data_IF_685676847744
#
_entry.id   IF_685676847744
#
_cell.length_a   1.000
_cell.length_b   1.000
_cell.length_c   1.000
_cell.angle_alpha   90.00
_cell.angle_beta   90.00
_cell.angle_gamma   90.00
#
_symmetry.space_group_name_H-M   'P 1'
#
loop_
_entity.id
_entity.type
_entity.pdbx_description
1 polymer ?
#
# COMPACT_ATOMS: atom_id res chain seq x y z
N UNK A 1 7.18 -11.23 -4.65
CA UNK A 1 7.62 -11.49 -2.79
C UNK A 1 6.84 -9.77 -2.29
N UNK A 2 7.35 -8.49 -3.04
CA UNK A 2 7.15 -7.39 -2.54
C UNK A 2 5.67 -7.01 -2.58
N UNK A 3 4.87 -6.77 -2.30
CA UNK A 3 3.95 -5.88 -2.36
C UNK A 3 4.38 -4.64 -2.28
N UNK A 4 4.38 -3.63 -3.20
CA UNK A 4 5.79 -2.16 -2.54
C UNK A 4 6.47 -1.76 -4.33
N UNK A 5 6.21 -0.68 -4.17
CA UNK A 5 7.09 0.00 -5.51
C UNK A 5 7.90 -1.05 -5.44
N UNK A 6 8.22 -1.60 -6.40
CA UNK A 6 10.27 -2.29 -6.57
C UNK A 6 11.10 -1.11 -7.42
N UNK A 7 12.26 -1.26 -7.47
CA UNK A 7 12.97 -0.55 -8.11
C UNK A 7 13.85 -0.98 -9.07
N UNK A 8 13.73 -2.21 -9.61
CA UNK A 8 13.80 -2.87 -10.88
C UNK A 8 12.36 -3.28 -11.95
N UNK A 9 11.34 -3.01 -11.54
CA UNK A 9 10.17 -3.10 -12.25
C UNK A 9 9.01 -2.17 -11.77
N UNK A 10 8.70 -1.37 -12.93
CA UNK A 10 7.52 -0.23 -12.61
C UNK A 10 6.49 -1.44 -13.11
N UNK A 11 5.55 -2.13 -12.11
CA UNK A 11 4.52 -3.11 -12.19
C UNK A 11 3.34 -2.20 -12.57
N UNK A 12 3.25 -0.68 -12.88
CA UNK A 12 1.76 -0.05 -13.58
C UNK A 12 1.87 -0.51 -14.96
N UNK A 13 3.67 -0.15 -15.83
CA UNK A 13 3.49 -0.49 -16.85
C UNK A 13 3.61 -2.14 -17.55
N UNK A 14 4.28 -2.16 -16.47
CA UNK A 14 4.37 -4.42 -16.77
C UNK A 14 2.90 -4.69 -16.75
N UNK A 15 2.12 -4.23 -16.14
CA UNK A 15 0.37 -4.45 -16.28
C UNK A 15 -0.42 -4.37 -16.91
N UNK A 16 0.17 -3.43 -18.39
CA UNK A 16 -0.52 -3.28 -19.18
C UNK A 16 -0.59 -4.39 -20.50
N UNK A 17 0.73 -4.93 -20.02
CA UNK A 17 0.80 -6.29 -20.92
C UNK A 17 -0.14 -7.52 -20.64
N UNK A 18 -0.20 -7.16 -19.34
CA UNK A 18 -0.99 -8.64 -18.60
C UNK A 18 -2.42 -8.10 -19.26
N UNK A 19 -3.52 -9.59 -19.64
CA UNK A 19 -4.65 -9.33 -19.02
C UNK A 19 -5.41 -9.18 -18.21
N UNK A 20 -4.94 -9.89 -17.18
CA UNK A 20 -5.86 -9.72 -15.73
C UNK A 20 -4.45 -9.62 -14.87
N UNK A 21 -4.27 -8.37 -14.00
CA UNK A 21 -3.30 -8.67 -13.12
C UNK A 21 -3.35 -9.81 -11.85
N UNK A 22 -2.01 -10.25 -11.72
CA UNK A 22 -1.86 -11.48 -10.51
C UNK A 22 -0.47 -11.30 -9.65
N UNK A 23 -0.70 -11.73 -8.48
CA UNK A 23 0.44 -11.44 -7.54
C UNK A 23 0.36 -12.56 -6.32
N UNK A 24 1.37 -12.64 -5.76
CA UNK A 24 1.58 -13.34 -4.82
C UNK A 24 1.38 -12.61 -3.17
N UNK A 25 0.58 -12.94 -2.42
CA UNK A 25 0.78 -12.75 -1.39
C UNK A 25 0.48 -13.05 -0.08
N UNK A 26 2.27 -12.96 0.40
CA UNK A 26 2.74 -14.06 1.53
C UNK A 26 2.46 -13.34 3.01
N UNK A 27 2.61 -13.55 4.11
CA UNK A 27 1.95 -13.06 5.30
C UNK A 27 2.13 -13.27 6.44
N UNK A 28 2.35 -12.95 7.54
CA UNK A 28 2.70 -13.47 8.85
C UNK A 28 1.42 -14.73 9.29
N UNK A 29 2.09 -15.74 10.04
CA UNK A 29 0.57 -16.46 10.42
C UNK A 29 0.54 -16.51 11.51
N UNK A 30 -0.60 -17.29 12.50
CA UNK A 30 -0.54 -17.25 13.89
C UNK A 30 -1.17 -16.15 14.91
N UNK A 31 -0.68 -15.88 15.83
CA UNK A 31 -0.38 -14.25 16.54
C UNK A 31 0.18 -13.30 15.54
N UNK A 32 1.55 -13.62 14.70
CA UNK A 32 1.70 -12.72 14.02
C UNK A 32 0.70 -11.97 13.03
N UNK A 33 -0.49 -12.73 12.30
CA UNK A 33 -0.95 -12.68 11.13
C UNK A 33 -1.75 -11.04 11.45
N UNK A 34 -1.89 -10.06 10.86
CA UNK A 34 -2.52 -9.34 10.43
C UNK A 34 -3.26 -9.29 8.72
N UNK A 35 -4.66 -8.56 8.94
CA UNK A 35 -4.96 -8.13 7.47
C UNK A 35 -4.90 -7.33 6.50
N UNK A 36 -3.68 -6.31 7.24
CA UNK A 36 -2.78 -5.52 6.58
C UNK A 36 -2.58 -5.59 5.37
N UNK A 37 -1.16 -6.71 5.32
CA UNK A 37 -0.52 -7.47 4.50
C UNK A 37 -1.55 -7.83 3.51
N UNK A 38 -2.82 -8.46 3.47
CA UNK A 38 -3.43 -9.08 2.95
C UNK A 38 -4.37 -8.05 1.59
N UNK A 39 -4.63 -6.56 2.36
CA UNK A 39 -5.47 -5.56 1.87
C UNK A 39 -4.59 -4.91 0.92
N UNK A 40 -3.43 -4.35 1.88
CA UNK A 40 -2.17 -3.84 0.98
C UNK A 40 -2.16 -4.62 -0.51
N UNK A 41 -1.27 -5.71 -0.41
CA UNK A 41 -1.24 -6.48 -1.35
C UNK A 41 -2.09 -6.84 -2.27
N UNK A 42 -3.37 -6.96 -2.03
CA UNK A 42 -4.57 -6.88 -2.66
C UNK A 42 -4.88 -5.24 -3.64
N UNK A 43 -5.02 -4.23 -2.54
CA UNK A 43 -5.32 -2.92 -3.68
C UNK A 43 -4.54 -2.45 -4.20
N UNK A 44 -3.03 -2.94 -3.81
CA UNK A 44 -2.13 -2.51 -4.84
C UNK A 44 -2.37 -3.27 -6.36
N UNK A 45 -2.14 -4.50 -6.14
CA UNK A 45 -2.73 -5.11 -7.75
C UNK A 45 -4.27 -4.99 -8.42
N UNK A 46 -5.10 -4.98 -7.54
CA UNK A 46 -6.43 -4.29 -7.94
C UNK A 46 -6.02 -3.21 -8.54
N UNK A 47 -5.51 -1.86 -8.04
CA UNK A 47 -5.55 -0.88 -8.63
C UNK A 47 -4.67 -0.65 -9.99
N UNK A 48 -3.31 -1.68 -10.01
CA UNK A 48 -2.98 -1.50 -11.32
C UNK A 48 -3.70 -1.78 -12.40
N UNK A 49 -4.86 -2.10 -12.76
CA UNK A 49 -5.40 -2.43 -13.81
C UNK A 49 -7.14 -1.89 -13.65
N UNK A 50 -7.42 -1.26 -12.18
CA UNK A 50 -8.46 -0.84 -11.89
C UNK A 50 -9.83 -1.61 -12.03
N UNK A 51 -9.21 -2.86 -11.63
CA UNK A 51 -9.89 -4.39 -11.74
C UNK A 51 -9.87 -5.27 -11.08
N UNK A 52 -10.65 -6.24 -10.68
CA UNK A 52 -10.00 -7.81 -9.69
C UNK A 52 -9.16 -8.25 -10.39
N UNK A 53 -8.27 -8.68 -9.64
CA UNK A 53 -6.83 -9.60 -9.39
C UNK A 53 -7.28 -10.87 -9.37
N UNK A 54 -5.69 -11.90 -9.24
CA UNK A 54 -5.77 -12.91 -9.37
C UNK A 54 -4.69 -12.97 -7.65
N UNK A 55 -5.16 -13.70 -6.78
CA UNK A 55 -3.89 -14.53 -5.88
C UNK A 55 -3.50 -15.60 -6.51
N UNK A 56 -2.02 -15.64 -6.99
CA UNK A 56 -1.51 -16.36 -7.61
C UNK A 56 -0.69 -17.58 -7.06
N UNK A 57 -0.39 -17.52 -6.18
CA UNK A 57 -0.13 -17.57 -4.71
C UNK A 57 0.04 -17.33 -3.13
N UNK A 58 -0.41 -17.95 -2.56
CA UNK A 58 -0.48 -17.61 -0.63
C UNK A 58 0.24 -18.94 0.09
N UNK A 59 0.70 -18.76 1.00
CA UNK A 59 0.57 -19.80 2.15
C UNK A 59 -0.25 -20.50 2.35
N UNK A 60 -0.50 -21.95 1.82
CA UNK A 60 -1.21 -22.60 2.78
C UNK A 60 -0.98 -23.27 3.90
N UNK A 61 0.43 -23.48 4.48
CA UNK A 61 0.72 -23.83 6.08
C UNK A 61 2.31 -22.55 5.95
N UNK A 62 2.88 -22.20 5.38
CA UNK A 62 3.98 -21.28 5.65
C UNK A 62 5.25 -22.25 6.06
N UNK A 63 6.17 -21.55 5.74
CA UNK A 63 7.47 -21.85 6.41
C UNK A 63 7.86 -22.42 7.33
N UNK A 64 8.58 -23.31 7.70
CA UNK A 64 8.78 -24.20 8.60
C UNK A 64 8.62 -23.88 10.30
N UNK A 65 8.74 -22.42 10.76
CA UNK A 65 7.71 -22.21 12.00
C UNK A 65 6.77 -22.03 12.20
N UNK A 66 6.00 -21.83 11.21
CA UNK A 66 4.51 -22.06 11.31
C UNK A 66 3.60 -22.76 10.92
N UNK A 67 2.75 -22.99 11.62
CA UNK A 67 1.44 -24.07 11.10
C UNK A 67 0.54 -22.91 11.83
N UNK A 68 -1.23 -22.75 10.69
CA UNK A 68 -1.67 -21.78 10.66
C UNK A 68 -2.91 -22.62 11.59
N UNK A 69 -3.93 -21.67 12.43
CA UNK A 69 -4.71 -22.28 13.39
C UNK A 69 -5.87 -22.42 12.58
N UNK A 70 -7.04 -23.49 13.52
CA UNK A 70 -8.39 -23.62 13.20
C UNK A 70 -9.05 -22.34 12.48
N UNK A 71 -9.41 -22.62 10.72
CA UNK A 71 -10.10 -20.61 11.05
C UNK A 71 -8.96 -20.23 10.07
N UNK A 72 -7.76 -20.44 10.14
CA UNK A 72 -6.87 -19.35 9.47
C UNK A 72 -7.31 -19.19 7.95
N UNK A 73 -7.24 -20.52 7.48
CA UNK A 73 -7.17 -20.62 5.76
C UNK A 73 -8.25 -19.94 5.59
N UNK A 74 -9.58 -20.44 6.18
CA UNK A 74 -11.10 -19.60 5.51
C UNK A 74 -10.63 -18.25 5.91
N UNK A 75 -10.23 -17.82 6.86
CA UNK A 75 -10.57 -16.30 6.80
C UNK A 75 -9.70 -15.60 6.01
N UNK A 76 -8.58 -16.05 5.68
CA UNK A 76 -7.46 -15.25 4.26
C UNK A 76 -8.06 -15.57 3.28
N UNK A 77 -8.73 -16.59 3.24
CA UNK A 77 -9.51 -17.02 1.77
C UNK A 77 -10.30 -15.80 1.60
N UNK A 78 -11.51 -16.04 2.27
CA UNK A 78 -11.70 -14.45 2.49
C UNK A 78 -11.59 -13.01 2.79
N UNK A 79 -10.85 -12.49 3.39
CA UNK A 79 -9.78 -11.77 3.40
C UNK A 79 -9.57 -11.33 1.70
N UNK A 80 -9.03 -12.07 1.40
CA UNK A 80 -8.35 -11.79 -0.56
C UNK A 80 -9.44 -11.48 -1.10
N UNK A 81 -10.54 -12.69 -0.98
CA UNK A 81 -11.98 -11.97 -2.04
C UNK A 81 -12.45 -10.40 -1.47
N UNK A 82 -12.44 -10.01 -0.09
CA UNK A 82 -13.16 -8.52 0.29
C UNK A 82 -11.93 -7.70 -0.23
N UNK A 83 -10.44 -7.98 -0.69
CA UNK A 83 -9.79 -6.97 -1.13
C UNK A 83 -9.90 -7.32 -2.50
N UNK A 84 -10.75 -7.96 -3.43
CA UNK A 84 -11.25 -7.69 -4.89
C UNK A 84 -10.20 -8.95 -5.54
N UNK A 85 -9.59 -9.82 -5.06
CA UNK A 85 -9.29 -11.43 -5.74
C UNK A 85 -10.56 -11.95 -6.08
N UNK A 86 -10.31 -12.52 -7.56
CA UNK A 86 -11.28 -13.66 -7.76
C UNK A 86 -10.86 -14.95 -7.81
N UNK A 87 -9.60 -15.14 -7.34
CA UNK A 87 -8.83 -16.59 -6.97
C UNK A 87 -8.02 -16.45 -5.69
N UNK A 88 -8.15 -17.85 -4.85
CA UNK A 88 -7.32 -17.93 -4.30
C UNK A 88 -6.64 -19.07 -4.60
N UNK A 89 -4.91 -18.68 -4.70
CA UNK A 89 -3.97 -20.26 -5.21
C UNK A 89 -2.85 -19.71 -4.04
N UNK A 90 -3.21 -21.45 -3.41
CA UNK A 90 -1.82 -21.92 -2.52
C UNK A 90 -0.48 -22.46 -2.66
N UNK A 91 0.71 -21.81 -2.17
CA UNK A 91 1.20 -22.52 -2.83
C UNK A 91 2.19 -23.59 -1.15
N UNK A 92 1.84 -25.19 -1.79
CA UNK A 92 1.45 -25.49 -2.35
C UNK A 92 0.61 -26.74 -2.66
N UNK A 93 0.52 -27.88 -3.48
CA UNK A 93 0.05 -28.76 -3.43
C UNK A 93 0.06 -29.57 -2.01
N UNK A 94 1.43 -30.19 -1.60
CA UNK A 94 1.83 -30.74 -0.77
C UNK A 94 2.89 -30.39 -0.72
N UNK A 95 3.47 -30.62 0.90
CA UNK A 95 5.11 -30.20 1.19
C UNK A 95 6.30 -30.81 0.81
N UNK A 96 7.00 -30.02 -0.23
CA UNK A 96 8.17 -30.14 -0.49
C UNK A 96 8.59 -30.69 -0.12
N UNK A 97 9.43 -32.32 -1.00
CA UNK A 97 10.42 -33.21 -0.60
C UNK A 97 11.70 -33.19 -0.33
N UNK A 98 12.10 -32.21 -1.36
CA UNK A 98 13.37 -31.90 -2.12
C UNK A 98 13.52 -30.73 -2.99
N UNK A 99 15.15 -30.44 -2.85
CA UNK A 99 15.54 -28.99 -3.40
C UNK A 99 15.51 -27.79 -2.34
N UNK A 100 15.62 -26.70 -2.68
CA UNK A 100 15.28 -25.58 -2.00
C UNK A 100 14.68 -25.28 -0.82
N UNK A 101 13.48 -25.37 -1.51
CA UNK A 101 12.10 -25.03 -0.18
C UNK A 101 11.62 -27.04 0.15
N UNK A 102 12.84 -27.88 0.39
CA UNK A 102 12.42 -28.54 0.98
C UNK A 102 11.41 -28.99 2.30
N UNK A 103 11.51 -28.04 3.25
CA UNK A 103 10.02 -27.65 4.48
C UNK A 103 9.41 -27.07 3.75
N UNK A 104 9.03 -26.16 2.97
CA UNK A 104 7.68 -25.28 2.72
C UNK A 104 6.28 -26.37 2.95
N UNK A 105 5.69 -26.41 3.56
CA UNK A 105 4.38 -26.77 3.98
C UNK A 105 3.53 -26.55 2.61
N UNK A 106 3.26 -27.76 2.15
CA UNK A 106 1.78 -27.24 1.11
C UNK A 106 0.26 -27.89 1.73
N UNK A 107 -0.57 -27.88 1.34
CA UNK A 107 -1.95 -28.31 1.81
C UNK A 107 -1.38 -29.79 2.13
N UNK A 108 -1.15 -30.53 1.59
CA UNK A 108 -1.13 -31.97 1.86
C UNK A 108 0.58 -31.95 2.94
N UNK A 109 0.23 -32.58 3.90
CA UNK A 109 1.67 -33.36 4.35
C UNK A 109 2.58 -33.64 3.90
N UNK A 110 4.19 -34.15 4.19
CA UNK A 110 4.74 -35.02 3.91
C UNK A 110 4.71 -36.11 3.23
N UNK A 111 3.66 -36.97 4.18
CA UNK A 111 3.49 -38.24 3.92
C UNK A 111 2.18 -37.98 2.50
N UNK A 112 1.50 -36.79 2.04
CA UNK A 112 0.40 -37.04 1.14
C UNK A 112 -0.77 -37.16 2.04
N UNK A 113 -0.89 -37.07 3.17
CA UNK A 113 -2.09 -37.25 3.98
C UNK A 113 -2.94 -36.16 3.89
N UNK A 114 -3.83 -36.36 3.97
CA UNK A 114 -4.74 -35.00 4.43
C UNK A 114 -4.71 -34.78 5.62
N UNK A 115 -4.26 -33.42 6.45
CA UNK A 115 -3.99 -32.72 7.53
C UNK A 115 -5.18 -31.41 7.69
N UNK A 116 -5.27 -30.75 8.90
CA UNK A 116 -6.60 -30.06 9.34
C UNK A 116 -6.05 -28.98 8.18
N UNK A 117 -5.31 -28.15 7.61
CA UNK A 117 -5.05 -26.98 6.66
C UNK A 117 -5.85 -27.38 5.38
N UNK A 118 -5.83 -28.71 5.09
CA UNK A 118 -6.34 -29.50 3.84
C UNK A 118 -7.90 -29.69 3.92
N UNK A 119 -8.52 -30.04 5.16
CA UNK A 119 -9.66 -29.80 5.21
C UNK A 119 -10.07 -28.90 5.26
N UNK A 120 -10.20 -27.75 5.74
CA UNK A 120 -9.93 -26.36 6.13
C UNK A 120 -10.25 -25.85 4.30
N UNK A 121 -9.31 -26.17 3.51
CA UNK A 121 -9.19 -25.32 2.52
C UNK A 121 -10.43 -26.21 1.84
N UNK A 122 -10.73 -27.55 1.84
CA UNK A 122 -12.01 -28.49 1.20
C UNK A 122 -13.52 -27.33 1.76
N UNK A 123 -13.60 -26.97 2.73
CA UNK A 123 -14.35 -26.53 3.73
C UNK A 123 -15.29 -25.12 2.32
N UNK A 124 -13.79 -24.36 2.86
CA UNK A 124 -13.75 -23.25 2.09
C UNK A 124 -14.05 -23.56 0.27
N UNK A 125 -13.12 -24.34 -0.42
CA UNK A 125 -13.74 -24.81 -1.67
C UNK A 125 -14.85 -24.76 -1.85
N UNK A 126 -15.55 -25.68 -0.80
CA UNK A 126 -17.11 -26.18 -0.89
C UNK A 126 -18.17 -24.66 -0.76
N UNK A 127 -17.72 -23.82 0.09
CA UNK A 127 -18.29 -22.67 0.35
C UNK A 127 -17.91 -21.59 -0.88
N UNK A 128 -17.07 -21.92 -1.34
CA UNK A 128 -16.90 -20.81 -2.96
C UNK A 128 -17.40 -21.39 -3.94
N UNK A 129 -17.98 -22.65 -3.80
CA UNK A 129 -18.54 -23.40 -5.17
C UNK A 129 -19.82 -23.13 -4.91
N UNK A 130 -20.73 -22.98 -3.92
CA UNK A 130 -21.66 -22.82 -3.67
C UNK A 130 -22.35 -20.65 -3.57
N UNK A 131 -20.83 -20.45 -3.47
CA UNK A 131 -21.65 -18.90 -3.25
C UNK A 131 -21.36 -18.16 -4.18
N UNK A 132 -19.48 -18.36 -4.63
CA UNK A 132 -18.50 -18.18 -5.94
C UNK A 132 -19.04 -16.80 -6.69
N UNK A 133 -20.31 -17.19 -7.41
CA UNK A 133 -21.12 -16.33 -8.37
C UNK A 133 -21.37 -14.84 -7.88
N UNK A 134 -21.63 -15.33 -6.29
CA UNK A 134 -21.77 -13.77 -5.75
C UNK A 134 -20.85 -12.93 -5.14
N UNK A 135 -19.75 -13.40 -5.27
CA UNK A 135 -18.40 -13.21 -4.85
C UNK A 135 -17.48 -12.48 -5.60
N UNK A 136 -17.74 -13.48 -7.09
CA UNK A 136 -16.65 -12.79 -8.04
C UNK A 136 -16.88 -11.06 -8.65
N UNK A 137 -15.95 -11.11 -9.40
CA UNK A 137 -16.24 -9.30 -9.67
C UNK A 137 -16.91 -8.29 -8.98
N UNK A 138 -16.78 -8.11 -7.55
CA UNK A 138 -17.69 -7.57 -6.94
C UNK A 138 -16.33 -5.70 -6.80
N UNK A 139 -16.83 -4.95 -7.27
CA UNK A 139 -16.10 -3.87 -7.74
C UNK A 139 -16.12 -2.98 -6.08
N UNK A 140 -15.09 -2.93 -5.72
CA UNK A 140 -14.61 -1.59 -4.84
C UNK A 140 -15.01 0.09 -5.61
N UNK A 141 -15.45 0.99 -4.45
CA UNK A 141 -15.02 2.66 -4.93
C UNK A 141 -14.88 3.16 -3.48
N UNK A 142 -13.51 3.63 -3.98
CA UNK A 142 -12.80 4.46 -3.16
C UNK A 142 -12.24 5.77 -3.42
N UNK A 143 -12.64 6.65 -2.24
CA UNK A 143 -12.79 7.81 -2.34
C UNK A 143 -11.08 8.42 -2.21
N UNK A 144 -10.45 7.72 -1.71
CA UNK A 144 -8.78 7.95 -1.36
C UNK A 144 -7.93 6.95 -1.90
N UNK A 145 -6.61 8.05 -2.46
CA UNK A 145 -5.48 7.17 -2.87
C UNK A 145 -4.36 7.55 -2.75
N UNK A 146 -3.44 6.90 -2.23
CA UNK A 146 -1.94 6.75 -2.56
C UNK A 146 -1.01 6.94 -3.92
N UNK A 147 -0.45 8.17 -4.13
CA UNK A 147 0.00 8.24 -5.26
C UNK A 147 1.44 7.58 -4.61
N UNK A 148 2.05 6.54 -5.60
CA UNK A 148 3.63 5.16 -5.77
C UNK A 148 4.27 6.10 -7.10
N UNK A 149 5.24 6.34 -6.72
CA UNK A 149 6.46 6.29 -7.68
C UNK A 149 7.51 5.37 -7.53
N UNK A 150 8.23 4.69 -8.69
CA UNK A 150 9.53 4.50 -8.80
C UNK A 150 9.90 5.03 -9.07
N UNK A 151 10.27 6.32 -9.89
CA UNK A 151 10.88 7.13 -9.84
C UNK A 151 11.98 7.86 -8.17
N UNK A 152 10.56 7.80 -7.59
CA UNK A 152 11.02 8.71 -6.41
C UNK A 152 11.49 7.21 -5.50
N UNK A 153 11.34 6.03 -5.37
CA UNK A 153 11.88 5.16 -4.59
C UNK A 153 13.02 5.01 -5.09
N UNK A 154 13.38 4.73 -6.97
CA UNK A 154 14.69 4.43 -7.09
C UNK A 154 15.84 5.63 -6.73
N UNK A 155 15.13 6.83 -6.68
CA UNK A 155 15.97 8.19 -6.16
C UNK A 155 16.25 7.82 -4.58
N UNK A 156 15.50 7.91 -3.90
CA UNK A 156 15.47 7.50 -2.28
C UNK A 156 16.52 6.73 -2.07
N UNK A 157 16.73 5.43 -2.57
CA UNK A 157 17.63 4.60 -2.50
C UNK A 157 18.98 4.84 -2.73
N UNK A 158 19.11 5.93 -3.60
CA UNK A 158 20.58 6.41 -3.83
C UNK A 158 20.84 7.56 -3.00
N UNK A 159 19.53 8.44 -2.60
CA UNK A 159 19.83 9.46 -1.14
C UNK A 159 18.82 9.13 -0.67
N UNK A 160 19.01 8.52 0.09
CA UNK A 160 17.86 7.89 1.15
C UNK A 160 17.77 8.87 2.10
N UNK A 161 16.18 8.28 2.81
CA UNK A 161 15.74 9.60 3.99
C UNK A 161 16.09 9.73 4.89
N UNK A 162 17.42 8.98 5.41
CA UNK A 162 17.73 8.53 6.57
C UNK A 162 19.38 8.56 6.18
N UNK A 163 19.65 9.00 4.81
CA UNK A 163 21.16 8.97 4.42
C UNK A 163 22.10 9.89 5.24
N UNK A 164 23.40 9.14 5.89
CA UNK A 164 24.65 9.56 6.82
C UNK A 164 25.68 8.97 5.80
N UNK A 165 26.65 10.36 6.50
CA UNK A 165 28.17 9.99 5.79
C UNK A 165 28.57 8.41 5.89
N UNK A 166 27.67 7.77 7.09
CA UNK A 166 28.25 6.47 7.73
C UNK A 166 27.52 5.34 6.32
N UNK A 167 26.22 5.86 5.56
CA UNK A 167 25.37 5.51 4.85
C UNK A 167 24.03 5.75 5.33
N UNK A 168 23.29 4.41 4.55
CA UNK A 168 21.43 4.57 4.68
C UNK A 168 20.67 3.87 5.77
N UNK A 169 20.16 4.43 6.64
CA UNK A 169 19.96 3.67 7.77
C UNK A 169 18.28 3.40 7.97
N UNK A 170 18.19 2.69 6.93
CA UNK A 170 17.37 1.48 7.04
C UNK A 170 15.65 1.70 6.67
N UNK A 171 14.97 3.65 6.89
CA UNK A 171 14.05 4.15 6.59
C UNK A 171 13.85 4.24 4.73
N UNK A 172 12.72 3.42 3.53
CA UNK A 172 12.87 3.22 2.74
C UNK A 172 11.90 3.94 2.25
N UNK A 173 11.45 4.15 1.13
CA UNK A 173 10.05 4.66 -0.02
C UNK A 173 9.04 4.03 0.70
N UNK A 174 9.33 2.23 0.66
CA UNK A 174 7.88 1.80 0.71
C UNK A 174 7.69 1.51 2.71
N UNK A 175 8.39 2.40 3.55
CA UNK A 175 8.38 2.00 4.79
C UNK A 175 6.84 3.53 4.92
N UNK A 176 7.61 4.75 4.62
CA UNK A 176 6.75 5.81 4.45
C UNK A 176 4.90 5.27 3.85
N UNK A 177 5.28 4.73 2.51
CA UNK A 177 4.37 4.26 2.23
C UNK A 177 3.07 3.25 3.09
N UNK A 178 3.91 2.84 3.24
CA UNK A 178 2.82 1.73 4.52
C UNK A 178 2.84 2.28 5.56
N UNK A 179 3.41 3.78 6.24
CA UNK A 179 2.89 4.00 7.61
C UNK A 179 1.64 4.44 7.04
N UNK A 180 1.54 5.29 6.07
CA UNK A 180 0.07 6.41 5.46
C UNK A 180 -0.95 5.12 5.28
N UNK A 181 -0.67 3.82 4.84
CA UNK A 181 -1.25 2.79 4.26
C UNK A 181 -2.03 2.17 5.54
N UNK A 182 -1.39 2.01 5.99
CA UNK A 182 -1.62 1.19 7.52
C UNK A 182 -2.50 2.08 8.71
N UNK A 183 -2.19 3.37 8.94
CA UNK A 183 -2.75 4.25 9.07
C UNK A 183 -4.28 4.45 8.60
N UNK A 184 -3.99 4.53 7.03
CA UNK A 184 -5.69 4.02 7.04
C UNK A 184 -6.71 3.09 7.13
N UNK A 185 -5.45 1.66 7.03
CA UNK A 185 -6.20 0.82 7.32
C UNK A 185 -7.23 0.26 8.78
N UNK A 186 -6.17 1.03 9.80
CA UNK A 186 -6.54 1.16 10.79
C UNK A 186 -7.97 1.91 11.03
N UNK A 187 -7.98 3.02 10.82
CA UNK A 187 -8.91 3.88 10.56
C UNK A 187 -10.22 3.44 9.90
N UNK A 188 -10.15 2.18 9.23
CA UNK A 188 -11.09 1.29 8.04
C UNK A 188 -11.46 2.05 6.71
N UNK A 189 -10.34 2.87 6.51
CA UNK A 189 -10.57 4.16 5.16
C UNK A 189 -9.65 2.87 3.89
N UNK A 190 -10.69 2.58 3.06
CA UNK A 190 -9.96 1.76 2.29
C UNK A 190 -9.34 2.62 1.36
N UNK A 191 -8.14 2.70 0.18
CA UNK A 191 -7.70 3.57 -0.85
C UNK A 191 -7.19 2.53 -2.03
N UNK A 192 -7.10 3.44 -3.12
CA UNK A 192 -6.50 2.78 -4.14
C UNK A 192 -5.15 3.04 -4.41
N UNK A 193 -4.41 2.65 -5.28
CA UNK A 193 -3.01 3.13 -5.42
C UNK A 193 -3.07 3.91 -7.05
N UNK A 194 -2.10 4.88 -7.01
CA UNK A 194 -2.06 5.47 -8.42
C UNK A 194 -0.99 5.43 -8.65
N UNK A 195 -0.38 5.86 -9.98
CA UNK A 195 1.10 6.13 -10.59
C UNK A 195 0.67 7.24 -10.81
N UNK A 196 2.11 7.86 -11.33
CA UNK A 196 2.49 9.25 -11.60
C UNK A 196 1.97 9.67 -13.24
N UNK A 197 1.81 8.55 -14.01
CA UNK A 197 0.66 8.02 -15.59
C UNK A 197 -0.62 7.81 -15.22
N UNK A 198 -1.54 7.96 -14.13
CA UNK A 198 -2.38 7.49 -13.72
C UNK A 198 -3.05 8.69 -14.06
N UNK A 199 -4.63 8.13 -15.22
CA UNK A 199 -5.30 9.10 -16.01
C UNK A 199 -6.88 9.42 -14.59
N UNK A 200 -6.84 9.01 -13.71
CA UNK A 200 -7.56 9.02 -13.06
C UNK A 200 -7.80 9.82 -11.69
N UNK A 201 -7.16 10.64 -11.28
CA UNK A 201 -6.51 11.46 -10.26
C UNK A 201 -8.39 12.18 -9.91
N UNK A 202 -8.90 12.52 -10.43
CA UNK A 202 -10.05 13.34 -10.22
C UNK A 202 -11.29 12.92 -9.79
N UNK A 203 -11.18 11.53 -10.00
CA UNK A 203 -11.82 10.13 -9.15
C UNK A 203 -12.06 10.25 -8.00
N UNK A 204 -10.94 10.95 -7.17
CA UNK A 204 -10.45 10.64 -5.62
C UNK A 204 -10.37 11.79 -4.85
N UNK A 205 -11.24 11.81 -3.44
CA UNK A 205 -11.33 13.38 -2.83
C UNK A 205 -9.98 13.80 -2.60
N UNK A 206 -9.35 12.71 -1.90
CA UNK A 206 -7.88 13.19 -1.08
C UNK A 206 -6.92 11.63 -2.28
N UNK A 207 -5.61 12.95 -2.06
CA UNK A 207 -4.45 11.69 -2.68
C UNK A 207 -3.51 11.69 -1.32
N UNK A 208 -2.67 10.83 -1.12
CA UNK A 208 -1.65 10.69 0.03
C UNK A 208 -0.63 10.67 -1.31
N UNK A 209 0.33 11.59 -0.64
CA UNK A 209 1.77 11.91 -1.56
C UNK A 209 2.94 11.20 -0.97
N UNK A 210 3.51 10.11 -0.54
CA UNK A 210 4.18 9.91 0.51
C UNK A 210 5.63 10.12 -0.36
N UNK A 211 6.54 11.21 0.20
CA UNK A 211 7.97 11.17 -0.17
C UNK A 211 7.91 11.29 -1.69
N UNK A 212 7.35 11.94 -2.63
CA UNK A 212 7.36 12.00 -4.27
C UNK A 212 9.25 13.02 -4.62
N UNK A 213 9.73 12.48 -3.95
CA UNK A 213 11.68 12.87 -4.13
C UNK A 213 11.55 13.19 -5.58
N UNK A 214 11.43 12.58 -6.74
CA UNK A 214 11.46 12.75 -7.79
C UNK A 214 10.28 12.61 -8.71
N UNK A 215 9.80 13.52 -9.50
CA UNK A 215 9.12 13.74 -10.33
C UNK A 215 8.79 15.01 -11.36
N UNK A 216 8.34 14.19 -12.41
CA UNK A 216 8.71 15.07 -13.44
C UNK A 216 7.60 16.30 -13.27
N UNK A 217 7.38 17.94 -13.52
CA UNK A 217 6.77 19.31 -13.85
C UNK A 217 5.05 19.30 -13.87
N UNK A 218 5.07 18.22 -15.17
CA UNK A 218 4.06 17.71 -15.52
C UNK A 218 3.02 16.95 -14.85
N UNK A 219 3.67 15.82 -14.04
CA UNK A 219 3.14 15.85 -12.94
C UNK A 219 2.61 16.65 -11.75
N UNK A 220 3.78 17.32 -11.40
CA UNK A 220 3.40 18.40 -10.18
C UNK A 220 2.14 19.56 -10.62
N UNK A 221 2.26 19.62 -12.01
CA UNK A 221 0.72 20.78 -12.37
C UNK A 221 -0.40 19.94 -12.37
N UNK A 222 -0.22 18.65 -13.03
CA UNK A 222 -1.24 17.56 -12.94
C UNK A 222 -1.94 18.24 -11.39
N UNK A 223 -0.96 17.38 -10.22
CA UNK A 223 -1.59 17.66 -9.10
C UNK A 223 -2.19 18.81 -8.43
N UNK A 224 -1.00 20.11 -8.88
CA UNK A 224 -1.64 21.46 -8.19
C UNK A 224 -3.08 21.86 -9.19
N UNK A 225 -3.00 21.37 -10.11
CA UNK A 225 -4.48 21.63 -11.11
C UNK A 225 -5.58 20.37 -10.37
N UNK A 226 -5.44 19.42 -9.54
CA UNK A 226 -6.29 18.49 -8.92
C UNK A 226 -6.62 19.17 -7.70
N UNK A 227 -5.67 20.29 -6.73
CA UNK A 227 -5.87 20.82 -5.50
C UNK A 227 -7.00 21.44 -6.13
N UNK A 228 -6.67 22.43 -7.48
CA UNK A 228 -7.73 24.09 -7.47
C UNK A 228 -9.14 23.73 -8.28
N UNK A 229 -8.80 22.18 -9.03
CA UNK A 229 -10.71 21.61 -9.03
C UNK A 229 -11.29 21.44 -8.03
N UNK A 230 -10.46 21.25 -6.64
CA UNK A 230 -11.66 20.54 -4.91
C UNK A 230 -10.85 19.67 -4.61
N UNK A 231 -9.67 18.65 -4.92
CA UNK A 231 -9.40 17.69 -4.39
C UNK A 231 -8.35 18.13 -3.71
N UNK A 232 -8.10 17.29 -2.34
CA UNK A 232 -7.56 17.35 -1.19
C UNK A 232 -5.98 16.88 -1.29
N UNK A 233 -4.83 17.50 -1.48
CA UNK A 233 -3.89 16.62 -1.43
C UNK A 233 -2.65 16.42 -0.16
N UNK A 234 -2.42 15.29 0.03
CA UNK A 234 -1.35 15.36 1.46
C UNK A 234 -0.24 14.71 1.23
N UNK A 235 0.67 15.59 1.12
CA UNK A 235 2.19 15.50 0.73
C UNK A 235 3.24 15.05 2.26
N UNK A 236 4.40 14.31 2.35
CA UNK A 236 4.86 14.57 3.18
C UNK A 236 6.13 14.98 2.84
N UNK A 237 7.59 14.91 3.80
CA UNK A 237 8.57 15.39 3.49
C UNK A 237 9.23 14.84 2.30
N UNK A 238 10.25 16.16 1.50
CA UNK A 238 11.04 15.52 0.54
C UNK A 238 10.20 15.56 -0.98
N UNK A 239 8.89 15.91 -0.48
CA UNK A 239 8.15 15.62 -1.96
C UNK A 239 8.24 17.10 -2.89
N UNK A 240 8.68 16.54 -4.18
CA UNK A 240 9.10 17.57 -5.47
C UNK A 240 10.47 18.27 -4.92
N UNK A 241 11.24 17.74 -4.41
CA UNK A 241 12.48 18.21 -3.86
C UNK A 241 13.75 17.89 -5.55
N UNK A 242 13.81 17.17 -6.71
CA UNK A 242 14.24 16.95 -8.22
C UNK A 242 13.26 16.29 -9.17
N UNK A 243 14.05 16.08 -10.49
CA UNK A 243 13.16 16.40 -11.47
C UNK A 243 12.99 14.46 -11.56
N UNK A 244 12.48 14.32 -12.27
CA UNK A 244 12.67 12.56 -12.90
C UNK A 244 14.26 11.96 -13.39
N UNK A 245 14.40 13.08 -13.65
CA UNK A 245 16.31 12.82 -13.84
C UNK A 245 17.06 13.03 -12.72
N UNK A 246 16.12 13.07 -11.37
CA UNK A 246 17.36 13.01 -9.84
C UNK A 246 17.84 14.93 -10.40
N UNK A 247 17.46 15.52 -10.75
CA UNK A 247 18.13 16.77 -10.85
C UNK A 247 17.06 17.75 -9.74
N UNK A 248 18.07 18.19 -8.64
CA UNK A 248 17.41 19.51 -7.76
C UNK A 248 16.80 20.18 -8.53
N UNK A 249 15.68 20.76 -8.07
CA UNK A 249 15.26 22.33 -9.09
C UNK A 249 15.98 23.17 -8.05
N UNK A 250 16.93 24.21 -9.03
CA UNK A 250 17.00 25.41 -8.39
C UNK A 250 16.38 26.52 -8.24
N UNK A 251 14.56 25.97 -7.76
CA UNK A 251 13.46 27.32 -7.00
C UNK A 251 13.64 26.85 -5.78
N UNK A 252 13.25 27.62 -4.88
CA UNK A 252 12.58 27.12 -3.35
C UNK A 252 11.57 25.77 -3.64
N UNK A 253 11.86 24.25 -2.72
CA UNK A 253 10.91 23.70 -2.60
C UNK A 253 10.02 24.09 -1.57
N UNK A 254 8.65 23.33 -2.17
CA UNK A 254 8.29 21.92 -2.85
C UNK A 254 8.38 22.46 -4.21
N UNK A 255 9.21 23.56 -5.18
CA UNK A 255 8.91 23.77 -6.83
C UNK A 255 7.35 24.20 -6.75
N UNK A 256 7.15 24.23 -8.01
CA UNK A 256 5.39 23.87 -8.50
C UNK A 256 4.47 23.91 -7.21
N UNK A 257 4.40 23.18 -6.58
CA UNK A 257 3.80 22.78 -5.40
C UNK A 257 3.48 23.74 -4.42
N UNK A 258 4.75 24.89 -4.27
CA UNK A 258 4.83 25.84 -2.55
C UNK A 258 3.37 26.36 -2.95
N UNK A 259 2.85 26.95 -4.29
CA UNK A 259 1.54 27.98 -3.78
C UNK A 259 0.57 27.22 -3.72
N UNK A 260 0.72 25.73 -3.98
CA UNK A 260 -0.42 24.97 -3.55
C UNK A 260 -0.57 24.55 -2.38
N UNK A 261 0.30 24.47 -1.52
CA UNK A 261 0.73 23.73 0.01
C UNK A 261 0.61 25.61 0.64
N UNK A 262 1.21 26.51 0.24
CA UNK A 262 1.07 27.73 1.34
C UNK A 262 2.60 27.39 1.88
N UNK A 263 3.43 26.50 1.33
CA UNK A 263 4.86 26.37 2.38
C UNK A 263 5.86 26.59 1.40
N UNK A 264 6.95 26.97 1.65
CA UNK A 264 8.37 26.61 1.41
C UNK A 264 9.43 26.21 2.31
N UNK A 265 10.44 25.35 1.70
CA UNK A 265 11.18 24.84 2.34
C UNK A 265 12.88 24.94 1.51
N UNK A 266 13.92 25.31 2.51
CA UNK A 266 15.34 25.41 1.51
C UNK A 266 15.93 24.08 2.49
N UNK A 267 15.66 23.14 3.50
CA UNK A 267 16.86 22.92 4.26
C UNK A 267 16.07 21.69 5.11
N UNK A 268 16.39 20.12 5.23
CA UNK A 268 15.93 19.47 6.21
C UNK A 268 17.15 18.60 6.93
N UNK A 269 17.09 17.84 7.94
CA UNK A 269 17.70 17.89 9.02
C UNK A 269 16.77 16.13 9.78
N UNK A 270 17.65 15.68 10.23
CA UNK A 270 17.18 14.75 10.70
C UNK A 270 17.00 15.22 12.51
N UNK A 271 15.18 14.99 12.69
CA UNK A 271 15.02 15.68 14.05
C UNK A 271 14.72 14.43 15.02
N UNK A 272 15.37 15.63 16.35
CA UNK A 272 15.45 14.64 17.50
C UNK A 272 14.51 15.04 18.48
N UNK A 273 13.54 14.97 19.39
CA UNK A 273 13.00 14.84 19.92
C UNK A 273 11.70 16.25 19.58
N UNK A 274 11.41 15.89 18.48
CA UNK A 274 10.50 16.57 17.87
C UNK A 274 8.79 16.48 17.97
N UNK A 275 8.54 17.18 18.92
CA UNK A 275 6.36 17.04 18.65
C UNK A 275 6.54 18.76 18.05
N UNK A 276 4.92 18.43 17.87
CA UNK A 276 3.16 18.92 16.61
C UNK A 276 3.30 19.59 17.69
N UNK A 277 3.38 20.95 17.35
CA UNK A 277 1.97 21.99 17.94
C UNK A 277 1.41 22.76 17.28
N UNK A 278 0.39 23.04 17.52
CA UNK A 278 -0.82 23.72 16.43
C UNK A 278 -2.13 23.90 17.05
N UNK A 279 -3.24 24.30 16.41
CA UNK A 279 -4.57 24.46 16.67
C UNK A 279 -5.31 24.28 15.51
N UNK A 280 -6.32 23.63 15.70
CA UNK A 280 -6.95 23.42 14.16
C UNK A 280 -7.66 24.65 13.92
N UNK A 281 -7.97 25.30 13.07
CA UNK A 281 -8.48 26.31 12.67
C UNK A 281 -9.84 25.69 11.77
N UNK A 282 -10.70 25.63 12.34
CA UNK A 282 -12.30 25.90 11.77
C UNK A 282 -12.70 26.85 11.31
N UNK A 283 -12.97 26.83 10.11
CA UNK A 283 -13.49 27.89 9.44
C UNK A 283 -15.10 27.85 10.14
N UNK A 284 -15.43 29.24 10.56
CA UNK A 284 -16.49 29.56 11.37
C UNK A 284 -18.07 29.62 10.18
N UNK A 285 -18.41 28.06 10.28
CA UNK A 285 -19.95 27.80 9.60
C UNK A 285 -20.44 26.88 10.54
N UNK A 286 -20.17 25.90 11.50
CA UNK A 286 -20.89 25.49 12.52
C UNK A 286 -21.44 26.38 13.66
N UNK A 287 -22.74 25.89 14.27
CA UNK A 287 -22.99 26.94 15.55
C UNK A 287 -22.39 27.03 16.98
N UNK A 288 -22.88 28.56 17.04
CA UNK A 288 -22.49 29.04 18.35
C UNK A 288 -22.00 27.59 19.85
N UNK A 289 -22.54 26.85 19.42
CA UNK A 289 -23.32 25.80 20.56
C UNK A 289 -21.83 24.76 21.07
N UNK A 290 -20.79 24.72 20.07
CA UNK A 290 -19.06 23.86 20.14
C UNK A 290 -18.29 24.74 20.71
N UNK A 291 -18.63 26.27 21.11
CA UNK A 291 -17.23 27.13 21.43
C UNK A 291 -17.03 26.75 22.77
N UNK A 292 -16.82 25.71 23.45
CA UNK A 292 -17.06 25.12 24.57
C UNK A 292 -15.50 24.45 25.11
N UNK A 293 -15.52 23.24 24.06
CA UNK A 293 -14.55 22.45 23.78
C UNK A 293 -13.33 22.78 23.02
N UNK A 294 -12.32 23.86 23.55
CA UNK A 294 -10.84 23.74 22.74
C UNK A 294 -10.40 23.02 23.31
N UNK A 295 -10.17 21.78 23.58
CA UNK A 295 -8.46 20.68 23.78
C UNK A 295 -7.56 20.99 23.13
N UNK A 296 -6.88 21.69 23.67
CA UNK A 296 -5.03 21.27 22.95
C UNK A 296 -5.14 20.22 23.16
N UNK A 297 -4.81 19.37 21.72
CA UNK A 297 -3.96 18.45 21.75
C UNK A 297 -2.42 18.48 22.06
N UNK A 298 -1.93 18.08 22.93
CA UNK A 298 -0.25 18.20 22.94
C UNK A 298 0.22 16.92 22.43
N UNK A 299 0.36 16.32 21.35
CA UNK A 299 0.80 15.27 20.92
C UNK A 299 2.68 15.62 21.30
N UNK A 300 3.10 14.55 22.16
CA UNK A 300 4.17 14.54 22.71
C UNK A 300 4.59 13.15 21.71
#
# INVERSE_FOLDING_TARGET
YSYGVQPDVNHYHAAKALTIAGTDIYHPTQDDLTGAEIAFGGDMTRSLKRDNYLVLETEAQGYPGWTPYKGQLRLQGYSHLASGSNSVMYWHWHSIHNSFETYWKGLLSHDMQENAPYREACIMGKEFSEIGSHLVNLKKKNDIAILVSNEALTALKWFGIEATAAGNNGIGYNDVVRWIYDALYQMNIECDFVWPESDNLDQYKAIFVPALYAAPDELLERLKQYVADGGTLVATFKTAFANENIKVSHEMQPHILSNCFGINYQQFTFPKNVGLTGSIIRESGADEADKKNETKEIIE
#
